data_IF_292511779488
#
_entry.id   IF_292511779488
#
_cell.length_a   1.000
_cell.length_b   1.000
_cell.length_c   1.000
_cell.angle_alpha   90.00
_cell.angle_beta   90.00
_cell.angle_gamma   90.00
#
_symmetry.space_group_name_H-M   'P 1'
#
loop_
_entity.id
_entity.type
_entity.pdbx_description
1 polymer ?
#
# COMPACT_ATOMS: atom_id res chain seq x y z
N UNK A 1 8.61 2.55 -26.85
CA UNK A 1 8.26 2.32 -25.39
C UNK A 1 9.46 2.25 -24.63
N UNK A 2 10.16 3.34 -23.75
CA UNK A 2 11.19 2.93 -23.25
C UNK A 2 11.18 2.08 -22.16
N UNK A 3 11.71 1.34 -22.07
CA UNK A 3 12.13 0.01 -20.22
C UNK A 3 11.12 0.70 -19.22
N UNK A 4 11.71 2.02 -18.79
CA UNK A 4 11.03 2.72 -17.59
C UNK A 4 9.60 2.26 -18.22
N UNK A 5 8.89 3.23 -19.08
CA UNK A 5 7.58 3.53 -18.96
C UNK A 5 6.43 1.81 -18.86
N UNK A 6 7.54 0.85 -19.47
CA UNK A 6 7.12 -0.69 -19.06
C UNK A 6 6.65 -1.34 -17.92
N UNK A 7 7.90 -0.38 -16.79
CA UNK A 7 7.96 -1.19 -15.33
C UNK A 7 6.64 -0.61 -14.83
N UNK A 8 6.64 0.76 -15.03
CA UNK A 8 5.58 1.66 -14.49
C UNK A 8 4.47 1.63 -14.98
N UNK A 9 4.05 1.02 -16.10
CA UNK A 9 2.75 0.44 -16.11
C UNK A 9 2.40 -1.02 -15.55
N UNK A 10 3.30 -1.50 -15.95
CA UNK A 10 3.73 -3.34 -14.90
C UNK A 10 3.17 -2.88 -13.63
N UNK A 11 3.61 -1.91 -12.81
CA UNK A 11 3.10 -1.40 -11.11
C UNK A 11 1.82 -1.01 -11.12
N UNK A 12 1.84 -0.15 -11.94
CA UNK A 12 0.38 0.29 -12.25
C UNK A 12 -1.03 -0.87 -12.06
N UNK A 13 -0.35 -1.68 -12.83
CA UNK A 13 -1.55 -2.45 -13.21
C UNK A 13 -1.54 -3.62 -11.97
N UNK A 14 -0.16 -4.22 -11.46
CA UNK A 14 0.06 -4.73 -10.12
C UNK A 14 -0.96 -4.14 -8.84
N UNK A 15 -0.60 -3.01 -8.65
CA UNK A 15 -1.38 -1.75 -7.72
C UNK A 15 -2.97 -2.11 -7.85
N UNK A 16 -3.97 -2.09 -9.13
CA UNK A 16 -4.89 -1.78 -9.34
C UNK A 16 -5.56 -3.48 -9.10
N UNK A 17 -4.55 -4.67 -9.83
CA UNK A 17 -4.74 -5.99 -9.29
C UNK A 17 -5.24 -5.99 -8.11
N UNK A 18 -4.27 -5.50 -6.94
CA UNK A 18 -3.68 -5.50 -5.61
C UNK A 18 -5.33 -5.00 -5.48
N UNK A 19 -5.39 -4.07 -5.72
CA UNK A 19 -6.43 -3.03 -4.65
C UNK A 19 -8.01 -3.81 -5.01
N UNK A 20 -8.03 -3.91 -6.39
CA UNK A 20 -9.15 -5.29 -6.91
C UNK A 20 -9.68 -6.02 -5.52
N UNK A 21 -8.41 -7.19 -5.58
CA UNK A 21 -8.78 -8.32 -4.69
C UNK A 21 -8.55 -7.72 -3.53
N UNK A 22 -8.17 -6.08 -2.64
CA UNK A 22 -8.57 -5.80 -1.53
C UNK A 22 -9.54 -5.53 -1.22
N UNK A 23 -10.71 -4.99 -2.70
CA UNK A 23 -11.96 -4.45 -2.42
C UNK A 23 -12.82 -5.75 -1.94
N UNK A 24 -12.40 -6.96 -2.23
CA UNK A 24 -13.23 -8.41 -2.02
C UNK A 24 -12.61 -8.85 -0.76
N UNK A 25 -12.04 -8.57 -0.12
CA UNK A 25 -11.60 -8.98 1.53
C UNK A 25 -12.80 -9.47 2.69
N UNK A 26 -13.55 -7.98 2.16
CA UNK A 26 -15.05 -7.88 2.84
C UNK A 26 -15.95 -9.03 3.16
N UNK A 27 -16.42 -9.52 1.81
CA UNK A 27 -16.96 -10.67 1.24
C UNK A 27 -16.02 -12.14 2.25
N UNK A 28 -15.20 -12.38 2.21
CA UNK A 28 -14.17 -13.17 2.32
C UNK A 28 -14.53 -13.76 4.43
N UNK A 29 -14.55 -12.10 4.78
CA UNK A 29 -14.30 -11.90 6.00
C UNK A 29 -15.86 -12.51 6.87
N UNK A 30 -16.96 -11.87 5.97
CA UNK A 30 -18.26 -12.13 6.31
C UNK A 30 -18.66 -13.47 6.38
N UNK A 31 -18.37 -14.03 5.09
CA UNK A 31 -18.15 -15.56 4.85
C UNK A 31 -17.71 -16.80 6.14
N UNK A 32 -16.51 -16.35 6.55
CA UNK A 32 -15.74 -16.78 7.10
C UNK A 32 -16.29 -17.15 8.32
N UNK A 33 -17.33 -15.99 9.31
CA UNK A 33 -17.96 -15.59 10.34
C UNK A 33 -16.78 -15.54 11.35
N UNK A 34 -15.41 -15.29 11.38
CA UNK A 34 -14.43 -15.00 11.93
C UNK A 34 -14.42 -13.47 12.56
N UNK A 35 -14.20 -13.53 13.79
CA UNK A 35 -14.00 -11.93 14.29
C UNK A 35 -12.43 -11.38 13.18
N UNK A 36 -12.24 -10.35 13.58
CA UNK A 36 -11.30 -9.43 13.10
C UNK A 36 -9.74 -9.95 12.93
N UNK A 37 -9.32 -10.29 14.89
CA UNK A 37 -8.00 -10.71 15.40
C UNK A 37 -8.04 -11.87 14.49
N UNK A 38 -9.02 -12.76 14.84
CA UNK A 38 -9.37 -14.36 13.97
C UNK A 38 -8.92 -13.98 12.22
N UNK A 39 -8.75 -13.35 11.56
CA UNK A 39 -9.01 -13.02 10.31
C UNK A 39 -7.51 -13.16 10.17
N UNK A 40 -7.06 -11.58 10.79
CA UNK A 40 -5.95 -11.46 10.66
C UNK A 40 -4.71 -12.26 10.98
N UNK A 41 -4.79 -13.10 12.24
CA UNK A 41 -3.94 -13.93 12.64
C UNK A 41 -3.49 -15.43 11.33
N UNK A 42 -4.99 -15.92 11.09
CA UNK A 42 -5.25 -17.00 9.73
C UNK A 42 -4.81 -16.44 8.87
N UNK A 43 -4.71 -14.88 8.34
CA UNK A 43 -3.95 -14.10 7.07
C UNK A 43 -2.34 -14.40 7.07
N UNK A 44 -2.00 -14.18 8.72
CA UNK A 44 -0.72 -14.09 8.85
C UNK A 44 -0.01 -15.31 8.49
N UNK A 45 -0.76 -16.63 8.95
CA UNK A 45 -0.27 -18.15 9.38
C UNK A 45 -0.31 -18.05 7.59
N UNK A 46 -1.77 -18.13 7.10
CA UNK A 46 -1.53 -18.97 5.75
C UNK A 46 -0.94 -18.12 4.76
N UNK A 47 -0.80 -17.17 5.08
CA UNK A 47 -0.36 -16.34 3.52
C UNK A 47 1.11 -16.01 4.01
N UNK A 48 1.73 -15.81 5.47
CA UNK A 48 2.80 -16.03 5.68
C UNK A 48 3.74 -17.68 5.38
N UNK A 49 2.80 -18.11 5.58
CA UNK A 49 3.27 -19.22 5.42
C UNK A 49 3.55 -19.81 3.78
N UNK A 50 3.08 -19.84 2.87
CA UNK A 50 2.33 -19.42 1.20
C UNK A 50 4.31 -18.49 1.22
N UNK A 51 4.33 -17.23 1.11
CA UNK A 51 5.13 -16.51 1.09
C UNK A 51 6.74 -17.25 1.48
N UNK A 52 6.59 -18.03 3.08
CA UNK A 52 8.24 -18.27 3.24
C UNK A 52 8.65 -19.40 1.86
N UNK A 53 7.27 -20.44 2.10
CA UNK A 53 7.57 -21.82 1.01
C UNK A 53 8.24 -21.32 -0.21
N UNK A 54 7.50 -20.09 -0.71
CA UNK A 54 8.07 -19.47 -2.32
C UNK A 54 9.24 -18.84 -2.16
N UNK A 55 9.56 -18.05 -0.91
CA UNK A 55 11.04 -17.89 -0.48
C UNK A 55 11.90 -18.59 -1.00
N UNK A 56 11.86 -19.54 -0.08
CA UNK A 56 12.45 -20.69 0.40
C UNK A 56 12.97 -21.38 -1.07
N UNK A 57 11.38 -22.05 -1.85
CA UNK A 57 11.97 -22.37 -3.32
C UNK A 57 12.68 -21.54 -4.26
N UNK A 58 12.33 -19.80 -3.95
CA UNK A 58 13.41 -19.36 -5.36
C UNK A 58 14.82 -19.21 -4.79
N UNK A 59 14.86 -19.04 -3.21
CA UNK A 59 16.34 -18.98 -2.84
C UNK A 59 16.47 -17.71 -2.61
N UNK A 60 15.21 -17.21 -2.42
CA UNK A 60 15.43 -15.17 -1.56
C UNK A 60 15.51 -15.23 -0.38
N UNK A 61 15.61 -16.57 0.67
CA UNK A 61 15.92 -15.94 1.56
C UNK A 61 17.21 -15.87 2.34
N UNK A 62 18.33 -15.65 1.04
CA UNK A 62 19.72 -15.27 1.26
C UNK A 62 19.89 -13.84 1.55
N UNK A 63 19.39 -13.67 2.76
CA UNK A 63 20.13 -12.02 3.27
C UNK A 63 21.22 -11.72 4.02
N UNK A 64 21.94 -12.29 3.03
CA UNK A 64 23.33 -11.43 3.31
C UNK A 64 23.47 -10.01 3.45
N UNK A 65 23.09 -9.23 2.66
CA UNK A 65 22.80 -8.03 2.36
C UNK A 65 22.24 -7.66 2.24
N UNK A 66 21.12 -7.82 3.30
CA UNK A 66 20.52 -7.18 4.48
C UNK A 66 20.75 -5.80 5.60
N UNK A 67 21.29 -4.65 5.39
CA UNK A 67 21.93 -3.89 6.82
C UNK A 67 20.83 -4.40 8.15
N UNK A 68 21.79 -3.44 9.42
CA UNK A 68 20.75 -3.75 10.26
C UNK A 68 19.93 -2.37 10.30
N UNK A 69 19.60 -1.61 9.87
CA UNK A 69 18.55 -0.60 9.48
C UNK A 69 17.39 -1.01 8.86
N UNK A 70 17.80 -2.21 8.02
CA UNK A 70 16.51 -3.10 6.99
C UNK A 70 15.91 -3.43 7.73
N UNK A 71 16.23 -4.65 8.77
CA UNK A 71 16.04 -5.17 9.50
C UNK A 71 15.02 -4.56 10.82
N UNK A 72 15.78 -3.54 11.14
CA UNK A 72 14.64 -2.77 12.13
C UNK A 72 13.36 -1.96 11.40
N UNK A 73 13.69 -1.64 10.06
CA UNK A 73 12.48 -0.98 9.43
C UNK A 73 11.59 -2.70 9.14
N UNK A 74 11.69 -3.76 8.98
CA UNK A 74 11.43 -4.87 8.72
C UNK A 74 10.18 -5.13 9.87
N UNK A 75 10.99 -5.22 11.20
CA UNK A 75 10.51 -5.42 12.09
C UNK A 75 9.47 -4.52 12.68
N UNK A 76 9.78 -3.32 12.83
CA UNK A 76 8.96 -1.83 13.09
C UNK A 76 8.01 -2.16 12.04
N UNK A 77 7.82 -2.43 10.80
CA UNK A 77 6.69 -2.16 9.72
C UNK A 77 5.70 -3.53 10.09
N UNK A 78 6.25 -4.64 10.45
CA UNK A 78 5.29 -5.52 10.78
C UNK A 78 4.25 -4.95 12.34
N UNK A 79 4.92 -4.70 13.31
CA UNK A 79 4.22 -3.62 14.72
C UNK A 79 3.13 -3.06 13.79
N UNK A 80 3.53 -2.28 12.82
CA UNK A 80 2.81 -1.05 12.44
C UNK A 80 1.95 -1.84 11.80
N UNK A 81 1.87 -2.65 10.72
CA UNK A 81 0.99 -3.26 10.20
C UNK A 81 -0.34 -4.08 10.91
N UNK A 82 0.19 -4.53 12.16
CA UNK A 82 -0.83 -5.51 13.27
C UNK A 82 -1.44 -3.79 13.42
N UNK A 83 -0.72 -2.83 14.48
CA UNK A 83 -1.34 -2.17 14.67
C UNK A 83 -2.34 -1.23 14.04
N UNK A 84 -1.90 -0.98 12.72
CA UNK A 84 -2.62 -0.64 11.99
C UNK A 84 -4.16 -0.93 11.63
N UNK A 85 -4.05 -2.63 11.80
CA UNK A 85 -5.26 -3.21 11.83
C UNK A 85 -6.06 -3.44 13.28
N UNK A 86 -5.58 -3.66 14.37
CA UNK A 86 -6.40 -3.28 15.29
C UNK A 86 -6.82 -2.00 15.33
N UNK A 87 -5.99 -0.32 14.98
CA UNK A 87 -6.73 0.53 15.27
C UNK A 87 -8.04 0.68 14.23
N UNK A 88 -8.12 0.38 12.73
CA UNK A 88 -8.91 -0.04 12.25
C UNK A 88 -10.35 -0.40 12.69
N UNK A 89 -10.14 -1.79 13.06
CA UNK A 89 -10.96 -2.62 13.83
C UNK A 89 -11.81 -1.82 15.19
N UNK A 90 -11.21 -1.35 15.78
CA UNK A 90 -11.53 -0.51 16.78
C UNK A 90 -12.44 0.68 16.42
N UNK A 91 -11.99 1.54 15.19
CA UNK A 91 -13.01 2.64 15.00
C UNK A 91 -14.31 2.01 14.42
N UNK A 92 -14.03 0.37 13.56
CA UNK A 92 -15.67 -0.02 13.28
C UNK A 92 -16.08 -0.41 14.46
N UNK A 93 -15.79 -0.83 15.07
CA UNK A 93 -16.44 -0.68 16.85
C UNK A 93 -17.10 0.39 17.49
N UNK A 94 -16.93 1.27 17.04
CA UNK A 94 -16.85 2.70 17.63
C UNK A 94 -17.86 4.08 16.54
N UNK A 95 -17.16 4.20 15.31
CA UNK A 95 -17.64 4.76 14.69
C UNK A 95 -19.06 3.93 13.35
N UNK A 96 -18.38 2.78 13.48
CA UNK A 96 -19.42 2.05 12.37
C UNK A 96 -17.66 1.96 11.11
N UNK A 97 -18.59 1.11 10.04
CA UNK A 97 -17.80 0.92 9.14
C UNK A 97 -17.15 2.06 8.33
N UNK A 98 -18.82 2.08 8.11
CA UNK A 98 -19.03 3.62 6.96
C UNK A 98 -17.85 4.70 7.20
N UNK A 99 -18.14 5.30 8.61
CA UNK A 99 -16.92 6.36 9.17
C UNK A 99 -15.86 5.97 9.09
N UNK A 100 -15.61 4.87 9.85
CA UNK A 100 -14.28 4.06 10.04
C UNK A 100 -13.22 4.39 8.26
N UNK A 101 -14.19 3.35 7.30
CA UNK A 101 -14.00 3.29 6.40
C UNK A 101 -13.78 4.76 5.50
N UNK A 102 -14.49 5.97 5.43
CA UNK A 102 -14.20 7.10 4.83
C UNK A 102 -13.00 8.13 5.48
N UNK A 103 -12.62 7.51 7.19
CA UNK A 103 -11.80 8.61 7.38
C UNK A 103 -10.53 7.57 7.24
N UNK A 104 -10.41 6.33 7.26
CA UNK A 104 -9.17 5.29 6.86
C UNK A 104 -8.29 5.78 5.19
N UNK A 105 -9.31 6.29 4.62
CA UNK A 105 -9.43 6.73 3.22
C UNK A 105 -8.39 7.83 3.15
N UNK A 106 -8.32 8.59 4.20
CA UNK A 106 -7.91 9.79 3.91
C UNK A 106 -5.99 9.79 4.23
N UNK A 107 -5.47 7.97 3.88
CA UNK A 107 -4.35 7.35 4.07
C UNK A 107 -3.20 8.22 2.44
N UNK A 108 -3.98 8.09 1.49
CA UNK A 108 -3.69 8.59 0.45
C UNK A 108 -2.86 10.19 0.41
N UNK A 109 -3.37 11.20 1.46
CA UNK A 109 -3.26 12.29 1.54
C UNK A 109 -2.08 12.28 2.53
N UNK A 110 -1.81 11.63 3.29
CA UNK A 110 -0.67 11.35 3.86
C UNK A 110 0.42 10.84 3.33
N UNK A 111 0.24 9.86 2.33
CA UNK A 111 1.41 9.60 1.38
C UNK A 111 1.75 10.83 0.35
N UNK A 112 0.91 11.86 -0.01
CA UNK A 112 1.00 12.85 -1.04
C UNK A 112 1.98 14.21 -0.32
N UNK A 113 1.66 14.05 1.17
CA UNK A 113 2.65 14.99 2.27
C UNK A 113 3.74 14.13 2.32
N UNK A 114 3.57 13.05 2.61
CA UNK A 114 5.46 12.25 3.13
C UNK A 114 5.92 12.19 1.15
N UNK A 115 5.64 12.01 0.04
CA UNK A 115 6.56 11.97 -0.83
C UNK A 115 6.89 13.08 -1.08
N UNK A 116 7.56 14.29 -1.17
CA UNK A 116 8.25 15.35 -1.45
C UNK A 116 9.13 15.43 0.11
N UNK A 117 8.97 14.85 1.06
CA UNK A 117 9.47 15.37 2.30
C UNK A 117 10.66 14.08 2.34
N UNK A 118 10.28 12.60 2.13
CA UNK A 118 10.89 11.79 1.96
C UNK A 118 11.67 11.22 1.11
N UNK A 119 10.85 11.18 -0.34
CA UNK A 119 11.24 10.87 -1.14
C UNK A 119 11.93 11.61 -2.07
N UNK A 120 12.00 13.47 -1.97
CA UNK A 120 12.20 14.32 -3.01
C UNK A 120 11.24 14.63 -3.85
N UNK A 121 10.02 13.59 -4.12
CA UNK A 121 9.08 13.49 -5.12
C UNK A 121 8.09 14.74 -5.07
N UNK A 122 7.93 15.47 -6.32
CA UNK A 122 7.20 16.59 -7.01
C UNK A 122 6.14 16.16 -7.04
N UNK A 123 5.00 16.21 -6.03
CA UNK A 123 3.43 16.46 -6.17
C UNK A 123 3.09 17.36 -7.22
N UNK A 124 2.11 17.11 -7.89
CA UNK A 124 1.07 18.64 -8.67
C UNK A 124 0.06 18.89 -8.07
N UNK A 125 -0.13 20.31 -8.20
CA UNK A 125 -1.67 20.17 -8.12
C UNK A 125 -2.28 19.42 -8.38
N UNK A 126 -2.22 19.05 -9.87
CA UNK A 126 -2.97 17.99 -10.66
C UNK A 126 -3.10 16.83 -9.89
N UNK A 127 -2.17 15.82 -9.15
CA UNK A 127 -2.56 15.08 -8.29
C UNK A 127 -3.08 15.21 -7.23
N UNK A 128 -2.82 16.16 -6.41
CA UNK A 128 -3.86 16.84 -5.34
C UNK A 128 -5.13 16.80 -5.80
N UNK A 129 -5.88 17.60 -6.39
CA UNK A 129 -6.84 17.67 -7.05
C UNK A 129 -7.70 16.18 -7.82
N UNK A 130 -6.97 15.72 -7.90
CA UNK A 130 -7.38 13.92 -8.29
C UNK A 130 -7.54 13.12 -7.17
N UNK A 131 -6.85 13.58 -6.56
CA UNK A 131 -7.08 12.70 -4.84
C UNK A 131 -8.21 13.13 -4.49
N UNK A 132 -8.43 14.87 -4.29
CA UNK A 132 -9.28 15.41 -3.25
C UNK A 132 -10.80 14.56 -4.29
N UNK A 133 -10.98 14.18 -5.60
CA UNK A 133 -11.79 14.25 -6.47
C UNK A 133 -12.25 12.43 -6.10
N UNK A 134 -11.14 11.94 -6.35
CA UNK A 134 -11.23 10.58 -5.51
C UNK A 134 -12.07 10.08 -4.49
N UNK A 135 -11.33 10.96 -3.30
CA UNK A 135 -11.93 10.96 -1.62
C UNK A 135 -13.35 11.32 -1.48
N UNK A 136 -13.44 12.24 -2.33
CA UNK A 136 -15.16 12.96 -2.81
C UNK A 136 -16.07 11.64 -3.25
N UNK A 137 -15.46 11.09 -4.34
CA UNK A 137 -15.91 9.72 -4.65
C UNK A 137 -16.39 8.76 -3.42
N UNK A 138 -15.40 8.64 -2.38
CA UNK A 138 -15.54 7.47 -1.79
C UNK A 138 -16.49 8.20 -0.58
N UNK A 139 -16.64 9.32 -0.32
CA UNK A 139 -17.84 10.04 0.72
C UNK A 139 -18.67 9.86 0.02
N UNK A 140 -19.12 10.06 -1.38
CA UNK A 140 -20.47 9.70 -1.84
C UNK A 140 -20.70 8.28 -1.90
N UNK A 141 -19.69 7.14 -1.79
CA UNK A 141 -19.74 5.79 -1.62
C UNK A 141 -20.51 5.12 -0.64
N UNK A 142 -20.01 6.09 0.36
CA UNK A 142 -20.88 5.44 2.09
C UNK A 142 -21.40 7.11 2.61
N UNK A 143 -22.27 7.13 1.96
CA UNK A 143 -23.06 8.62 2.61
C UNK A 143 -24.35 7.66 3.07
N UNK A 144 -24.87 6.54 2.11
CA UNK A 144 -26.13 6.25 2.88
C UNK A 144 -25.59 5.79 4.22
N UNK A 145 -24.58 5.38 4.71
CA UNK A 145 -23.85 4.65 5.95
C UNK A 145 -23.46 5.99 6.74
N UNK A 146 -23.88 6.97 6.50
CA UNK A 146 -22.88 8.41 7.30
C UNK A 146 -24.32 9.33 7.46
N UNK A 147 -25.55 8.85 6.76
CA UNK A 147 -26.90 9.43 7.11
C UNK A 147 -27.24 9.14 8.27
N UNK A 148 -27.78 9.91 9.31
CA UNK A 148 -27.95 9.70 10.65
C UNK A 148 -27.35 9.45 11.92
N UNK A 149 -26.15 9.16 11.94
CA UNK A 149 -24.75 9.19 12.80
C UNK A 149 -24.97 10.14 13.75
N UNK A 150 -24.77 9.82 14.72
CA UNK A 150 -24.88 10.78 16.20
C UNK A 150 -23.19 10.65 16.19
N UNK A 151 -23.15 12.27 16.90
CA UNK A 151 -21.86 12.31 17.20
C UNK A 151 -21.67 12.23 18.82
N UNK A 152 -21.08 11.69 19.19
CA UNK A 152 -21.19 11.13 20.38
C UNK A 152 -19.29 11.10 20.95
N UNK A 153 -19.03 10.68 22.69
CA UNK A 153 -17.38 10.52 22.55
C UNK A 153 -16.88 9.22 21.65
N UNK A 154 -18.04 7.94 21.69
CA UNK A 154 -17.38 7.17 21.23
C UNK A 154 -17.42 7.01 19.61
N UNK A 155 -18.25 7.98 18.91
CA UNK A 155 -17.62 8.11 17.83
C UNK A 155 -16.59 8.76 17.53
N UNK A 156 -15.97 10.21 18.69
CA UNK A 156 -15.35 10.58 18.40
C UNK A 156 -13.81 9.77 18.97
N UNK A 157 -13.77 9.06 19.47
CA UNK A 157 -12.53 7.19 19.53
C UNK A 157 -12.68 6.97 18.67
N UNK A 158 -13.87 6.99 17.57
CA UNK A 158 -13.43 5.72 16.41
C UNK A 158 -13.09 6.11 15.33
N UNK A 159 -13.40 7.95 14.76
CA UNK A 159 -12.79 8.39 14.05
C UNK A 159 -11.51 8.58 14.55
N UNK A 160 -10.97 9.15 15.83
CA UNK A 160 -9.25 8.91 16.24
C UNK A 160 -8.82 7.60 15.77
N UNK A 161 -9.24 6.34 15.95
CA UNK A 161 -9.09 5.26 15.72
C UNK A 161 -8.64 4.46 14.18
N UNK A 162 -9.83 5.36 13.27
CA UNK A 162 -9.29 5.24 11.87
C UNK A 162 -8.38 6.60 11.41
N UNK A 163 -8.38 7.22 11.67
CA UNK A 163 -7.09 8.38 11.53
C UNK A 163 -5.98 7.86 12.14
N UNK A 164 -5.49 7.18 13.13
CA UNK A 164 -4.55 6.61 13.48
C UNK A 164 -4.23 5.77 12.26
N UNK A 165 -5.43 4.47 12.18
CA UNK A 165 -5.18 3.27 10.92
C UNK A 165 -4.51 4.11 9.57
N UNK A 166 -5.02 5.22 9.07
CA UNK A 166 -4.64 5.55 8.18
C UNK A 166 -3.06 6.18 8.25
N UNK A 167 -2.54 6.81 9.19
CA UNK A 167 -1.49 7.35 9.30
C UNK A 167 -0.66 5.78 9.38
N UNK A 168 -0.85 5.39 10.19
CA UNK A 168 -0.11 3.62 10.36
C UNK A 168 -0.02 3.20 8.92
N UNK A 169 -0.95 3.26 8.03
CA UNK A 169 -0.80 2.33 6.87
C UNK A 169 0.37 3.22 5.68
N UNK A 170 -0.02 4.48 6.07
CA UNK A 170 0.53 5.59 5.33
C UNK A 170 2.36 5.44 5.51
N UNK A 171 2.56 5.36 6.66
CA UNK A 171 3.99 4.93 7.28
C UNK A 171 4.34 3.65 7.01
N UNK A 172 3.22 2.53 6.68
CA UNK A 172 3.72 1.26 6.48
C UNK A 172 4.04 1.39 4.42
N UNK A 173 3.62 1.98 3.63
CA UNK A 173 3.52 1.90 2.71
C UNK A 173 4.95 2.97 2.24
N UNK A 174 5.07 3.61 2.60
CA UNK A 174 6.43 4.54 3.05
C UNK A 174 7.51 3.76 3.37
N UNK A 175 7.55 2.62 4.56
CA UNK A 175 8.98 2.00 4.88
C UNK A 175 8.59 0.58 3.40
N UNK A 176 7.89 -0.05 3.30
CA UNK A 176 7.70 -0.56 2.19
C UNK A 176 8.26 -0.12 1.16
N UNK A 177 8.35 1.01 0.78
CA UNK A 177 8.58 1.74 -0.49
C UNK A 177 10.24 1.92 -0.48
N UNK A 178 10.41 2.48 0.89
CA UNK A 178 12.01 2.40 1.28
C UNK A 178 13.31 1.38 1.23
N UNK A 179 12.06 -0.22 1.13
CA UNK A 179 12.78 -1.23 1.54
C UNK A 179 13.34 -1.57 0.07
N UNK A 180 12.95 -1.22 -0.95
CA UNK A 180 13.00 -1.32 -2.41
C UNK A 180 14.49 -1.99 -2.78
N UNK A 181 15.34 -2.00 -1.80
CA UNK A 181 16.36 -3.28 -2.26
C UNK A 181 16.11 -4.62 -1.75
N UNK A 182 14.91 -5.15 -1.02
CA UNK A 182 14.77 -6.30 -0.83
C UNK A 182 13.25 -6.55 -1.58
N UNK A 183 13.33 -7.86 -2.01
CA UNK A 183 12.57 -8.22 -2.43
C UNK A 183 11.04 -8.18 -1.96
N UNK A 184 10.04 -7.97 -2.50
CA UNK A 184 8.38 -7.85 -1.59
C UNK A 184 7.79 -8.43 -1.12
N UNK A 185 8.21 -9.82 -1.75
CA UNK A 185 8.17 -11.09 -1.08
C UNK A 185 8.79 -11.44 0.58
N UNK A 186 10.01 -10.67 0.16
CA UNK A 186 10.88 -11.14 1.68
C UNK A 186 10.06 -9.88 2.61
N UNK A 187 9.72 -8.84 1.91
CA UNK A 187 9.24 -7.68 3.39
C UNK A 187 7.95 -8.40 3.97
N UNK A 188 7.14 -8.17 2.21
CA UNK A 188 5.49 -9.24 3.25
C UNK A 188 5.65 -10.47 4.08
N UNK A 189 6.81 -11.57 3.81
CA UNK A 189 6.87 -12.27 4.95
C UNK A 189 7.52 -12.19 6.16
N UNK A 190 8.48 -10.91 5.97
CA UNK A 190 8.99 -10.80 7.75
C UNK A 190 7.81 -10.32 7.94
N UNK A 191 7.17 -9.01 7.42
CA UNK A 191 5.86 -8.45 8.28
C UNK A 191 4.69 -9.22 8.71
N UNK A 192 3.83 -10.39 7.93
CA UNK A 192 3.39 -11.25 8.24
C UNK A 192 3.96 -12.07 9.37
N UNK A 193 5.05 -12.59 9.43
CA UNK A 193 5.90 -13.44 10.79
C UNK A 193 5.79 -12.35 11.81
N UNK A 194 6.01 -11.38 11.86
CA UNK A 194 5.48 -10.48 13.08
C UNK A 194 4.63 -10.35 13.16
N UNK A 195 3.55 -10.37 12.69
CA UNK A 195 1.63 -9.64 12.68
C UNK A 195 1.49 -11.29 13.57
N UNK A 196 2.01 -12.26 13.13
CA UNK A 196 1.59 -14.13 13.56
C UNK A 196 1.86 -13.68 14.91
N UNK A 197 3.27 -13.39 15.73
CA UNK A 197 3.91 -13.49 16.50
C UNK A 197 2.44 -12.44 17.54
N UNK A 198 2.53 -11.33 17.04
CA UNK A 198 1.22 -10.26 17.76
C UNK A 198 0.04 -11.10 18.00
N UNK A 199 -0.26 -11.45 16.93
CA UNK A 199 -1.55 -11.77 16.94
C UNK A 199 -1.71 -13.05 17.46
N UNK A 200 -1.03 -14.02 17.91
CA UNK A 200 -1.38 -15.46 18.28
C UNK A 200 -1.70 -15.55 19.84
N UNK A 201 -1.48 -14.34 20.84
CA UNK A 201 -1.46 -14.62 21.90
C UNK A 201 -2.84 -14.03 22.68
N UNK A 202 -3.82 -13.13 21.09
CA UNK A 202 -5.10 -12.90 21.48
C UNK A 202 -5.90 -13.10 19.98
N UNK A 203 -5.38 -14.46 19.95
CA UNK A 203 -6.68 -15.24 19.19
C UNK A 203 -7.65 -16.04 19.54
N UNK A 204 -8.92 -15.89 19.42
CA UNK A 204 -9.73 -16.19 20.19
C UNK A 204 -10.32 -18.12 19.11
N UNK A 205 -9.45 -19.03 19.78
CA UNK A 205 -9.50 -20.25 19.79
C UNK A 205 -10.26 -21.34 19.95
N UNK A 206 -11.73 -20.29 20.90
CA UNK A 206 -12.86 -21.10 20.85
C UNK A 206 -13.95 -20.59 19.55
N UNK A 207 -13.51 -19.91 18.97
CA UNK A 207 -14.13 -19.70 17.73
C UNK A 207 -13.42 -19.86 16.35
N UNK A 208 -12.72 -21.17 16.80
CA UNK A 208 -12.67 -21.39 15.07
C UNK A 208 -13.13 -22.06 14.10
N UNK A 209 -13.03 -21.74 12.40
CA UNK A 209 -13.95 -22.00 11.43
C UNK A 209 -14.48 -23.54 11.89
N UNK A 210 -16.03 -23.42 11.67
CA UNK A 210 -17.01 -24.64 11.86
C UNK A 210 -17.36 -25.70 10.43
N UNK A 211 -17.16 -24.83 9.75
CA UNK A 211 -17.48 -25.40 8.42
C UNK A 211 -16.38 -25.17 7.23
N UNK A 212 -16.57 -26.65 6.68
CA UNK A 212 -15.83 -26.49 4.96
C UNK A 212 -15.62 -25.16 4.39
N UNK A 213 -17.26 -24.71 4.20
CA UNK A 213 -17.10 -23.10 3.60
C UNK A 213 -16.30 -21.93 4.42
N UNK A 214 -16.63 -22.11 6.02
CA UNK A 214 -15.48 -20.74 6.45
C UNK A 214 -14.10 -21.47 6.09
N UNK A 215 -13.58 -22.68 6.40
CA UNK A 215 -12.63 -22.58 5.99
C UNK A 215 -12.02 -22.59 4.81
N UNK A 216 -12.77 -23.04 3.54
CA UNK A 216 -12.47 -22.48 2.28
C UNK A 216 -12.52 -20.77 2.34
N UNK A 217 -12.73 -19.72 3.14
CA UNK A 217 -12.41 -18.62 2.82
C UNK A 217 -11.51 -18.10 3.61
N UNK A 218 -10.83 -18.78 5.17
CA UNK A 218 -10.11 -18.76 5.70
C UNK A 218 -8.57 -18.67 4.44
N UNK A 219 -8.48 -19.89 4.23
CA UNK A 219 -7.39 -20.34 2.99
C UNK A 219 -7.11 -19.20 2.19
N UNK A 220 -8.61 -18.97 1.19
CA UNK A 220 -8.68 -17.89 0.17
C UNK A 220 -7.74 -16.69 0.51
N UNK A 221 -8.41 -16.44 2.19
CA UNK A 221 -8.08 -14.98 2.21
C UNK A 221 -6.51 -14.87 2.52
N UNK A 222 -5.81 -16.00 3.28
CA UNK A 222 -4.78 -16.37 2.95
C UNK A 222 -4.09 -16.35 2.01
N UNK A 223 -4.75 -17.39 0.75
CA UNK A 223 -3.79 -17.62 -0.69
C UNK A 223 -3.72 -16.16 -1.23
N UNK A 224 -4.98 -15.73 -1.77
CA UNK A 224 -4.91 -14.94 -2.86
C UNK A 224 -5.12 -13.49 -2.03
N UNK A 225 -5.64 -13.36 -1.17
CA UNK A 225 -5.78 -11.98 -0.30
C UNK A 225 -4.41 -11.37 0.32
N UNK A 226 -3.77 -11.98 0.86
CA UNK A 226 -2.42 -12.14 1.82
C UNK A 226 -1.33 -12.53 0.91
N UNK A 227 -0.77 -13.40 0.57
CA UNK A 227 0.28 -14.16 -0.08
C UNK A 227 0.00 -13.68 -1.73
N UNK A 228 -0.95 -13.75 -2.63
CA UNK A 228 -0.54 -13.04 -3.94
C UNK A 228 -1.16 -11.93 -4.11
N UNK A 229 -1.79 -11.01 -3.15
CA UNK A 229 -1.99 -9.27 -2.97
C UNK A 229 -1.15 -8.72 -2.71
N UNK A 230 -0.13 -9.12 -1.34
CA UNK A 230 0.78 -8.35 -1.14
C UNK A 230 1.98 -8.57 -2.41
N UNK A 231 2.22 -9.89 -2.78
CA UNK A 231 3.44 -9.59 -3.81
C UNK A 231 2.94 -8.19 -5.21
N UNK A 232 2.08 -8.35 -5.03
CA UNK A 232 1.50 -7.63 -6.21
C UNK A 232 1.55 -5.90 -5.53
N UNK A 233 0.78 -5.78 -4.98
CA UNK A 233 1.05 -4.33 -3.74
C UNK A 233 2.05 -4.07 -3.58
N UNK A 234 3.28 -4.66 -2.90
CA UNK A 234 4.48 -4.55 -2.59
C UNK A 234 5.50 -4.23 -3.74
N UNK A 235 5.17 -4.82 -4.95
CA UNK A 235 6.07 -4.72 -6.05
C UNK A 235 5.50 -3.48 -7.06
N UNK A 236 4.62 -3.05 -6.68
CA UNK A 236 3.89 -1.95 -6.77
C UNK A 236 4.45 -0.78 -6.33
N UNK A 237 4.26 -0.49 -5.15
CA UNK A 237 5.09 0.57 -3.54
C UNK A 237 6.41 1.07 -4.17
N UNK A 238 6.88 -0.61 -4.41
CA UNK A 238 8.75 -0.24 -4.48
C UNK A 238 9.33 0.54 -6.37
N UNK A 239 7.79 0.14 -7.21
CA UNK A 239 8.55 0.94 -8.47
C UNK A 239 7.62 2.02 -9.26
N UNK A 240 6.25 2.31 -8.17
CA UNK A 240 5.46 3.40 -8.37
C UNK A 240 6.00 4.93 -7.55
N UNK A 241 5.55 5.64 -8.06
CA UNK A 241 5.83 7.36 -7.31
C UNK A 241 4.72 7.29 -6.20
N UNK A 242 4.78 7.79 -5.50
CA UNK A 242 3.84 8.04 -4.42
C UNK A 242 2.56 8.83 -4.60
N UNK A 243 2.49 9.57 -5.45
CA UNK A 243 1.04 10.08 -6.30
C UNK A 243 0.35 9.65 -7.09
N UNK A 244 1.42 8.43 -7.49
CA UNK A 244 0.41 6.98 -8.47
C UNK A 244 0.02 6.05 -7.77
N UNK A 245 0.32 5.75 -6.43
CA UNK A 245 0.09 4.90 -5.29
C UNK A 245 -1.15 5.43 -5.01
N UNK A 246 -0.96 6.78 -4.24
CA UNK A 246 -2.21 7.54 -3.39
C UNK A 246 -3.12 7.53 -4.50
N UNK A 247 -3.49 7.62 -5.20
CA UNK A 247 -4.59 7.98 -6.64
C UNK A 247 -5.25 6.37 -6.20
N UNK A 248 -4.37 5.47 -6.85
CA UNK A 248 -4.67 4.10 -7.68
C UNK A 248 -4.89 3.19 -6.10
N UNK A 249 -4.93 3.42 -5.15
CA UNK A 249 -5.54 3.12 -3.70
C UNK A 249 -7.20 3.20 -3.59
N UNK A 250 -7.36 4.58 -4.18
CA UNK A 250 -9.11 4.16 -4.20
C UNK A 250 -9.74 3.74 -4.83
N UNK A 251 -9.14 2.44 -6.05
CA UNK A 251 -9.38 1.56 -6.94
C UNK A 251 -11.03 0.22 -6.00
N UNK A 252 -9.90 0.33 -4.22
CA UNK A 252 -10.64 -0.75 -3.75
C UNK A 252 -11.87 -0.74 -3.22
N UNK A 253 -12.43 0.61 -2.87
CA UNK A 253 -13.87 0.69 -2.44
C UNK A 253 -14.56 0.79 -3.38
N UNK A 254 -14.27 0.79 -4.42
CA UNK A 254 -15.13 0.88 -6.02
C UNK A 254 -15.72 -0.76 -6.11
N UNK A 255 -14.39 -1.41 -6.27
CA UNK A 255 -14.55 -2.76 -6.12
C UNK A 255 -15.15 -3.80 -5.13
N UNK A 256 -15.19 -2.93 -3.93
CA UNK A 256 -16.02 -3.24 -2.62
C UNK A 256 -17.35 -3.23 -2.44
N UNK A 257 -18.00 -2.27 -2.90
CA UNK A 257 -19.52 -1.88 -3.56
C UNK A 257 -20.16 -2.81 -4.51
N UNK A 258 -19.21 -3.03 -5.64
CA UNK A 258 -19.33 -4.00 -6.62
C UNK A 258 -19.37 -5.45 -6.29
N UNK A 259 -18.44 -5.69 -5.43
CA UNK A 259 -19.02 -6.77 -4.75
C UNK A 259 -19.65 -7.28 -3.84
N UNK A 260 -20.13 -6.27 -2.84
CA UNK A 260 -21.35 -6.28 -2.26
C UNK A 260 -22.51 -6.37 -2.82
N UNK A 261 -22.87 -5.33 -4.05
CA UNK A 261 -24.49 -5.91 -5.01
C UNK A 261 -24.29 -7.12 -5.14
N UNK A 262 -22.85 -7.63 -6.02
CA UNK A 262 -23.29 -8.91 -6.38
C UNK A 262 -23.46 -10.25 -5.44
N UNK A 263 -22.68 -9.90 -3.79
CA UNK A 263 -22.55 -10.86 -3.62
C UNK A 263 -24.12 -11.07 -2.14
N UNK A 264 -24.50 -10.04 -1.94
CA UNK A 264 -25.27 -9.75 -0.92
C UNK A 264 -26.87 -9.07 -1.26
N UNK A 265 -26.60 -8.49 -2.45
CA UNK A 265 -27.85 -8.16 -3.15
C UNK A 265 -28.09 -6.57 -2.83
N UNK A 266 -27.43 -5.69 -2.36
CA UNK A 266 -27.25 -4.55 -1.86
C UNK A 266 -27.26 -3.52 -3.03
N UNK A 267 -28.89 -3.00 -3.33
CA UNK A 267 -28.86 -2.39 -4.39
C UNK A 267 -27.48 -0.70 -4.66
N UNK A 268 -27.04 -0.21 -5.75
CA UNK A 268 -26.44 0.94 -5.68
C UNK A 268 -26.95 1.67 -6.18
N UNK A 269 -27.01 2.85 -4.98
CA UNK A 269 -27.78 4.05 -5.30
C UNK A 269 -27.00 5.03 -6.15
N UNK A 270 -28.13 6.06 -6.42
CA UNK A 270 -27.45 6.96 -7.53
C UNK A 270 -25.80 7.50 -7.28
N UNK A 271 -25.93 8.49 -5.57
CA UNK A 271 -24.64 8.63 -5.10
C UNK A 271 -23.78 7.82 -5.13
N UNK A 272 -23.77 6.35 -5.23
CA UNK A 272 -22.86 5.60 -4.87
C UNK A 272 -22.23 5.40 -6.14
N UNK A 273 -23.05 5.34 -7.49
CA UNK A 273 -22.57 4.98 -9.12
C UNK A 273 -22.13 6.54 -9.24
N UNK A 274 -22.16 7.65 -8.65
CA UNK A 274 -21.67 8.97 -8.87
C UNK A 274 -20.05 8.89 -8.41
N UNK A 275 -19.68 8.66 -7.15
CA UNK A 275 -18.70 8.03 -6.36
C UNK A 275 -17.33 7.29 -7.11
N UNK A 276 -18.41 5.66 -7.75
CA UNK A 276 -17.59 5.18 -8.59
C UNK A 276 -17.15 5.99 -9.86
N UNK A 277 -18.10 6.54 -10.32
CA UNK A 277 -17.63 7.26 -11.67
C UNK A 277 -16.23 8.46 -11.06
N UNK A 278 -16.58 9.18 -10.38
CA UNK A 278 -15.47 9.85 -9.81
C UNK A 278 -13.96 9.13 -9.45
N UNK A 279 -14.20 8.27 -8.85
CA UNK A 279 -12.54 7.31 -8.61
C UNK A 279 -12.34 6.82 -9.89
N UNK A 280 -12.91 6.23 -10.72
CA UNK A 280 -12.47 5.99 -12.10
C UNK A 280 -11.83 6.87 -12.99
N UNK A 281 -13.13 8.07 -13.06
CA UNK A 281 -12.11 9.00 -13.53
C UNK A 281 -10.32 9.68 -13.10
N UNK A 282 -10.62 9.93 -11.99
CA UNK A 282 -9.41 10.56 -10.99
C UNK A 282 -8.33 9.00 -11.62
N UNK A 283 -8.78 7.98 -11.25
CA UNK A 283 -7.25 6.94 -11.92
C UNK A 283 -6.90 6.98 -13.10
N UNK A 284 -8.16 7.41 -13.75
CA UNK A 284 -7.46 7.00 -15.44
C UNK A 284 -6.87 8.56 -16.04
N UNK A 285 -7.22 9.53 -15.09
CA UNK A 285 -6.46 10.95 -15.44
C UNK A 285 -5.15 11.06 -15.10
N UNK A 286 -5.01 10.02 -13.78
CA UNK A 286 -3.82 9.82 -12.96
C UNK A 286 -2.84 8.83 -14.11
N UNK A 287 -3.43 7.86 -13.94
CA UNK A 287 -2.83 6.81 -14.92
C UNK A 287 -2.06 7.58 -16.30
N UNK A 288 -2.61 8.14 -17.16
CA UNK A 288 -2.15 9.16 -18.20
C UNK A 288 -1.18 9.88 -18.14
N UNK A 289 -0.84 10.21 -17.06
CA UNK A 289 -0.14 11.39 -16.36
C UNK A 289 1.81 10.66 -16.32
N UNK A 290 1.96 10.23 -17.06
CA UNK A 290 3.37 9.51 -17.06
C UNK A 290 4.56 10.93 -17.37
N UNK A 291 4.81 11.42 -16.80
CA UNK A 291 5.70 12.26 -16.78
C UNK A 291 6.58 13.21 -15.81
N UNK A 292 6.66 13.03 -14.76
CA UNK A 292 7.80 13.88 -13.80
C UNK A 292 8.41 12.88 -13.02
N UNK A 293 9.25 12.06 -13.74
CA UNK A 293 10.40 12.02 -12.90
C UNK A 293 11.28 12.36 -12.44
N UNK A 294 11.06 13.01 -11.23
CA UNK A 294 12.32 13.68 -10.32
C UNK A 294 13.70 12.42 -10.00
N UNK A 295 14.74 12.46 -10.90
CA UNK A 295 16.06 11.82 -10.66
C UNK A 295 16.24 11.62 -9.14
N UNK A 296 16.91 11.12 -8.72
CA UNK A 296 16.92 10.37 -7.37
C UNK A 296 18.21 11.91 -7.02
N UNK A 297 18.51 12.67 -6.03
CA UNK A 297 19.19 12.58 -5.45
C UNK A 297 20.72 12.41 -5.93
N UNK A 298 20.78 11.06 -5.73
CA UNK A 298 21.95 10.83 -5.95
C UNK A 298 22.85 10.95 -7.44
N UNK A 299 21.59 10.57 -8.49
CA UNK A 299 21.94 11.09 -9.94
C UNK A 299 22.31 12.35 -10.48
N UNK A 300 22.31 13.27 -9.37
CA UNK A 300 22.29 14.76 -10.07
C UNK A 300 23.78 14.35 -9.27
N UNK A 301 24.10 13.90 -7.99
CA UNK A 301 25.37 14.31 -7.59
C UNK A 301 26.10 13.39 -8.17
N UNK A 302 26.08 12.49 -9.08
CA UNK A 302 26.81 11.36 -10.01
C UNK A 302 26.88 11.99 -10.99
N UNK A 303 26.01 13.04 -12.10
CA UNK A 303 25.83 13.55 -13.38
C UNK A 303 27.29 14.91 -12.59
N UNK A 304 26.85 15.38 -11.88
CA UNK A 304 28.15 16.73 -11.53
C UNK A 304 29.69 16.52 -11.33
N UNK A 305 29.84 14.60 -10.86
CA UNK A 305 30.90 14.64 -10.36
C UNK A 305 31.74 13.78 -11.36
N UNK A 306 30.54 12.98 -12.46
CA UNK A 306 31.33 12.97 -13.85
C UNK A 306 31.49 14.01 -14.81
N UNK A 307 30.70 15.11 -15.05
CA UNK A 307 31.13 16.34 -15.61
C UNK A 307 32.45 16.93 -15.23
N UNK A 308 32.94 16.97 -13.88
CA UNK A 308 33.89 17.38 -13.25
C UNK A 308 35.00 16.83 -13.69
N UNK A 309 34.84 15.27 -13.59
CA UNK A 309 36.19 14.42 -14.34
C UNK A 309 36.33 14.93 -15.76
N UNK A 310 35.58 14.94 -16.61
CA UNK A 310 35.82 15.04 -17.90
C UNK A 310 36.56 16.93 -18.07
N UNK A 311 35.88 17.42 -17.29
CA UNK A 311 36.62 19.25 -17.57
C UNK A 311 38.20 19.04 -17.21
N UNK A 312 38.93 17.83 -15.97
CA UNK A 312 39.78 18.03 -15.36
C UNK A 312 40.20 16.95 -16.30
N UNK A 313 39.85 16.46 -17.08
CA UNK A 313 41.03 15.21 -18.13
C UNK A 313 41.84 16.33 -19.44
N UNK A 314 40.56 17.12 -19.67
CA UNK A 314 40.92 18.06 -20.55
C UNK A 314 41.91 19.24 -20.31
N UNK A 315 42.11 19.68 -19.28
CA UNK A 315 43.00 20.60 -18.53
C UNK A 315 44.57 19.87 -18.53
N UNK A 316 44.54 18.79 -18.70
CA UNK A 316 45.92 17.43 -18.36
C UNK A 316 46.82 17.76 -19.69
N UNK A 317 46.14 17.66 -21.26
CA UNK A 317 46.79 17.44 -22.16
C UNK A 317 47.52 18.81 -22.78
N UNK A 318 47.59 20.34 -22.25
CA UNK A 318 48.06 21.63 -22.74
C UNK A 318 49.06 21.77 -21.95
N UNK A 319 50.38 20.44 -21.70
CA UNK A 319 51.91 21.15 -21.27
C UNK A 319 52.58 21.32 -22.47
N UNK A 320 53.64 22.81 -22.86
CA UNK A 320 54.39 23.00 -23.28
C UNK A 320 55.69 22.31 -22.69
N UNK A 321 55.82 21.34 -24.09
CA UNK A 321 57.20 20.84 -24.00
C UNK A 321 58.69 22.33 -23.40
N UNK A 322 59.31 21.70 -22.76
CA UNK A 322 60.73 22.46 -22.25
C UNK A 322 61.85 22.24 -23.55
N UNK A 323 62.33 22.91 -24.28
CA UNK A 323 63.76 22.77 -25.14
C UNK A 323 64.75 22.35 -24.50
N UNK A 324 65.34 21.14 -24.55
CA UNK A 324 66.55 21.28 -23.65
C UNK A 324 67.98 21.82 -24.41
N UNK A 325 68.24 22.63 -24.00
CA UNK A 325 70.03 23.45 -23.68
C UNK A 325 70.92 22.04 -23.75
N UNK A 326 71.78 22.23 -24.66
CA UNK A 326 73.28 21.53 -24.67
C UNK A 326 73.86 21.50 -23.61
#
# INVERSE_FOLDING_TARGET
MTESTKNENVGQLQLIVGMAMSGTIGLFVVWSGQNPFNVGFWRCLIGGLCLLLFCFAKGYLKLTHVSRLQWILLAVSGVVLVLNWAALFASYLHAGIGVGTVIYNTQPFFLLLAGPLIFGERITLKQVLLAILAFGGVILIVLPALLGVEVDLLFLQGAGFALLAAVLYSGLTIVTKKLSGIKPHVVAMCQLGVGLVFLAPIMAFDQMPQTSMQWLCVVVMGVFHTFLMYILIYSAYQSLPVGKIAILSYVYPVVAVIADYFAFGHEVGGWQWLGIVMIIAAGVANARNSGTRTQPPDALQKNQLAGQGELAGDAGLNSPARPQSQ
#
